data_IF_379072464405
#
_entry.id   IF_379072464405
#
_cell.length_a   1.000
_cell.length_b   1.000
_cell.length_c   1.000
_cell.angle_alpha   90.00
_cell.angle_beta   90.00
_cell.angle_gamma   90.00
#
_symmetry.space_group_name_H-M   'P 1'
#
loop_
_entity.id
_entity.type
_entity.pdbx_description
1 polymer ?
#
# COMPACT_ATOMS: atom_id res chain seq x y z
N UNK A 1 -11.22 0.08 -38.51
CA UNK A 1 -9.84 0.17 -38.12
C UNK A 1 -8.70 0.93 -37.36
N UNK A 2 -8.48 1.77 -37.27
CA UNK A 2 -7.50 2.94 -35.62
C UNK A 2 -8.68 2.66 -34.83
N UNK A 3 -10.25 3.43 -34.92
CA UNK A 3 -11.04 4.11 -34.15
C UNK A 3 -11.66 2.93 -33.14
N UNK A 4 -11.92 1.61 -33.51
CA UNK A 4 -12.53 0.52 -33.09
C UNK A 4 -11.37 0.02 -32.58
N UNK A 5 -10.19 -0.26 -32.81
CA UNK A 5 -8.90 -0.83 -32.16
C UNK A 5 -8.97 0.32 -30.55
N UNK A 6 -9.03 1.41 -30.84
CA UNK A 6 -9.23 2.47 -29.66
C UNK A 6 -10.03 2.25 -28.69
N UNK A 7 -11.45 2.11 -29.20
CA UNK A 7 -12.41 1.64 -29.04
C UNK A 7 -12.97 0.34 -27.70
N UNK A 8 -12.25 -0.64 -28.78
CA UNK A 8 -11.71 -1.91 -27.92
C UNK A 8 -10.17 -1.87 -26.45
N UNK A 9 -9.55 -1.01 -26.80
CA UNK A 9 -8.79 -1.32 -25.93
C UNK A 9 -9.16 -0.15 -24.68
N UNK A 10 -9.85 0.84 -24.92
CA UNK A 10 -10.36 1.47 -23.67
C UNK A 10 -11.56 0.34 -23.23
N UNK A 11 -12.29 -0.53 -23.90
CA UNK A 11 -12.97 -1.41 -23.37
C UNK A 11 -12.48 -1.95 -22.36
N UNK A 12 -11.25 -2.20 -22.89
CA UNK A 12 -10.51 -3.84 -21.94
C UNK A 12 -9.62 -2.67 -20.86
N UNK A 13 -9.43 -1.50 -20.90
CA UNK A 13 -9.02 -0.50 -20.08
C UNK A 13 -9.62 -0.68 -18.57
N UNK A 14 -11.40 -0.30 -19.47
CA UNK A 14 -12.05 0.00 -18.77
C UNK A 14 -12.72 -0.66 -17.32
N UNK A 15 -12.53 -2.82 -18.40
CA UNK A 15 -12.66 -3.63 -17.42
C UNK A 15 -11.70 -4.08 -16.43
N UNK A 16 -10.18 -3.75 -16.57
CA UNK A 16 -9.27 -3.90 -15.67
C UNK A 16 -9.57 -3.08 -14.59
N UNK A 17 -9.81 -1.88 -14.59
CA UNK A 17 -10.47 -1.18 -13.57
C UNK A 17 -11.45 -1.66 -12.86
N UNK A 18 -12.60 -2.28 -13.22
CA UNK A 18 -13.52 -2.46 -12.60
C UNK A 18 -13.03 -3.94 -11.60
N UNK A 19 -12.48 -4.74 -12.54
CA UNK A 19 -11.43 -5.81 -11.74
C UNK A 19 -10.92 -5.32 -10.65
N UNK A 20 -10.05 -3.88 -10.39
CA UNK A 20 -9.53 -3.30 -9.72
C UNK A 20 -10.35 -2.75 -8.64
N UNK A 21 -11.52 -2.32 -8.95
CA UNK A 21 -12.51 -1.74 -7.55
C UNK A 21 -12.99 -2.68 -7.30
N UNK A 22 -12.97 -4.15 -7.84
CA UNK A 22 -13.89 -5.33 -6.87
C UNK A 22 -12.62 -5.47 -6.03
N UNK A 23 -11.45 -5.85 -6.24
CA UNK A 23 -10.34 -6.30 -5.32
C UNK A 23 -10.13 -5.32 -4.50
N UNK A 24 -10.65 -4.47 -4.29
CA UNK A 24 -10.41 -3.41 -3.77
C UNK A 24 -11.49 -3.35 -2.05
N UNK A 25 -12.86 -3.74 -3.62
CA UNK A 25 -13.93 -4.12 -2.13
C UNK A 25 -13.64 -5.00 -1.67
N UNK A 26 -13.17 -6.50 -1.72
CA UNK A 26 -12.73 -6.95 -1.49
C UNK A 26 -11.53 -7.86 -0.48
N UNK A 27 -11.03 -6.94 -0.83
CA UNK A 27 -9.75 -6.19 0.07
C UNK A 27 -10.28 -5.57 1.29
N UNK A 28 -11.60 -4.99 1.51
CA UNK A 28 -11.72 -4.46 2.56
C UNK A 28 -12.94 -5.04 3.61
N UNK A 29 -13.20 -6.50 2.80
CA UNK A 29 -13.89 -7.83 3.75
C UNK A 29 -12.58 -8.26 4.50
N UNK A 30 -10.96 -8.28 4.04
CA UNK A 30 -10.18 -9.22 4.88
C UNK A 30 -9.76 -8.54 6.14
N UNK A 31 -10.20 -9.60 7.29
CA UNK A 31 -9.87 -9.57 8.53
C UNK A 31 -8.69 -9.63 8.77
N UNK A 32 -7.67 -8.92 9.54
CA UNK A 32 -6.51 -8.71 9.27
C UNK A 32 -6.75 -9.24 11.15
N UNK A 33 -6.96 -10.71 11.19
CA UNK A 33 -6.49 -10.69 12.88
C UNK A 33 -5.60 -10.53 13.73
N UNK A 34 -5.60 -9.85 14.46
CA UNK A 34 -3.95 -9.24 15.28
C UNK A 34 -3.75 -10.09 15.95
N UNK A 35 -3.09 -11.38 16.02
CA UNK A 35 -2.90 -12.36 17.05
C UNK A 35 -2.25 -12.21 18.41
N UNK A 36 -1.94 -12.79 19.16
CA UNK A 36 -0.95 -12.46 20.30
C UNK A 36 0.60 -12.21 20.36
N UNK A 37 1.02 -13.00 19.20
CA UNK A 37 2.46 -13.00 18.56
C UNK A 37 2.24 -11.49 18.14
N UNK A 38 1.63 -10.73 17.54
CA UNK A 38 1.69 -9.85 16.56
C UNK A 38 1.60 -8.44 17.51
N UNK A 39 0.54 -8.79 18.82
CA UNK A 39 0.10 -8.02 19.23
C UNK A 39 1.20 -7.35 20.40
N UNK A 40 2.05 -8.54 20.56
CA UNK A 40 3.34 -8.52 21.64
C UNK A 40 4.69 -7.86 21.03
N UNK A 41 4.53 -8.15 19.40
CA UNK A 41 5.51 -7.23 18.18
C UNK A 41 5.20 -5.81 18.18
N UNK A 42 4.42 -5.27 17.71
CA UNK A 42 3.37 -4.11 18.50
C UNK A 42 3.72 -3.63 19.74
N UNK A 43 3.75 -4.10 20.97
CA UNK A 43 3.92 -3.64 22.19
C UNK A 43 5.63 -3.47 22.54
N UNK A 44 6.17 -3.97 21.72
CA UNK A 44 7.74 -3.82 21.65
C UNK A 44 8.19 -3.06 21.19
N UNK A 45 7.81 -2.72 19.54
CA UNK A 45 8.03 -1.97 19.06
C UNK A 45 7.54 -0.35 19.80
N UNK A 46 6.40 -0.08 20.36
CA UNK A 46 5.68 0.96 20.89
C UNK A 46 7.05 0.89 22.32
N UNK A 47 7.11 0.42 22.86
CA UNK A 47 8.26 0.28 24.01
C UNK A 47 9.58 0.91 23.66
N UNK A 48 10.53 1.41 22.09
CA UNK A 48 11.52 1.56 22.38
C UNK A 48 11.15 3.45 22.31
N UNK A 49 12.75 3.76 22.81
CA UNK A 49 13.36 4.80 23.19
C UNK A 49 12.44 6.09 21.89
N UNK A 50 13.15 5.84 21.10
CA UNK A 50 12.51 6.24 19.45
C UNK A 50 11.04 6.56 19.49
N UNK A 51 10.57 5.88 20.04
CA UNK A 51 8.90 5.71 19.85
C UNK A 51 7.83 6.77 20.90
N UNK A 52 8.73 7.03 21.88
CA UNK A 52 8.23 7.65 23.04
C UNK A 52 7.78 9.13 22.85
N UNK A 53 6.90 10.20 23.58
CA UNK A 53 6.37 10.95 23.25
C UNK A 53 8.02 12.06 23.73
N UNK A 54 8.08 12.89 23.06
CA UNK A 54 8.55 13.97 22.80
C UNK A 54 10.31 13.51 22.03
N UNK A 55 10.53 12.12 21.89
CA UNK A 55 11.69 11.44 21.07
C UNK A 55 11.39 12.08 19.59
N UNK A 56 12.82 11.99 19.26
CA UNK A 56 12.92 12.23 18.12
C UNK A 56 12.72 11.56 16.86
N UNK A 57 11.56 12.10 15.99
CA UNK A 57 10.68 11.37 14.79
C UNK A 57 11.21 11.88 13.46
N UNK A 58 12.57 11.87 13.42
CA UNK A 58 13.11 12.15 12.28
C UNK A 58 13.74 10.48 11.16
N UNK A 59 13.39 10.05 12.41
CA UNK A 59 13.27 8.39 11.78
C UNK A 59 12.26 8.21 10.65
N UNK A 60 11.04 8.60 11.42
CA UNK A 60 9.75 8.15 10.67
C UNK A 60 9.71 9.16 9.46
N UNK A 61 10.53 10.33 9.15
CA UNK A 61 10.13 10.72 7.76
C UNK A 61 11.55 10.12 6.70
N UNK A 62 12.71 9.49 7.26
CA UNK A 62 13.60 8.91 6.60
C UNK A 62 12.47 7.49 5.89
N UNK A 63 12.30 7.24 6.96
CA UNK A 63 10.94 5.74 6.89
C UNK A 63 10.30 6.23 5.25
N UNK A 64 9.61 6.88 5.25
CA UNK A 64 8.65 7.45 4.59
C UNK A 64 8.74 7.96 2.69
N UNK A 65 10.40 8.70 3.37
CA UNK A 65 10.80 8.27 2.03
C UNK A 65 11.92 7.31 1.43
N UNK A 66 12.34 6.51 2.24
CA UNK A 66 12.45 4.85 1.77
C UNK A 66 11.50 4.49 0.92
N UNK A 67 10.00 4.30 1.49
CA UNK A 67 9.18 3.84 1.44
C UNK A 67 8.86 4.13 -0.50
N UNK A 68 8.53 6.11 -0.02
CA UNK A 68 8.24 6.84 -1.34
C UNK A 68 9.27 6.31 -2.82
N UNK A 69 10.51 5.89 -2.16
CA UNK A 69 11.34 5.85 -3.34
C UNK A 69 11.32 4.89 -3.61
N UNK A 70 11.01 3.35 -2.82
CA UNK A 70 10.92 1.98 -3.42
C UNK A 70 9.66 1.84 -4.23
N UNK A 71 8.59 2.40 -3.62
CA UNK A 71 7.33 2.41 -3.98
C UNK A 71 7.17 2.93 -5.65
N UNK A 72 7.88 4.41 -6.05
CA UNK A 72 8.46 5.38 -7.04
C UNK A 72 9.22 4.13 -8.08
N UNK A 73 10.19 3.45 -7.64
CA UNK A 73 11.13 2.77 -8.39
C UNK A 73 10.17 1.42 -9.02
N UNK A 74 9.49 0.52 -7.96
CA UNK A 74 8.68 -0.30 -8.41
C UNK A 74 7.18 0.06 -9.30
N UNK A 75 6.60 0.83 -9.25
CA UNK A 75 6.35 1.58 -10.95
C UNK A 75 6.35 1.79 -11.72
N UNK A 76 7.63 2.34 -11.61
CA UNK A 76 8.75 3.06 -13.01
C UNK A 76 9.15 1.55 -13.72
N UNK A 77 9.01 0.18 -12.84
CA UNK A 77 9.59 -1.18 -14.04
C UNK A 77 8.40 -1.54 -14.23
N UNK A 78 7.47 -1.35 -14.07
CA UNK A 78 6.39 -1.59 -14.80
C UNK A 78 6.34 -1.48 -16.16
#
# INVERSE_FOLDING_TARGET
MAAEYNRGMDSELDAVFRMLDDAVEEAKSIRVELDAPFLRGIAIIEALPGNQSGADKTWVHRLLHVSDRHFAAAIRKR
#
